data_IF_898765947417
#
_entry.id   IF_898765947417
#
_cell.length_a   1.000
_cell.length_b   1.000
_cell.length_c   1.000
_cell.angle_alpha   90.00
_cell.angle_beta   90.00
_cell.angle_gamma   90.00
#
_symmetry.space_group_name_H-M   'P 1'
#
loop_
_entity.id
_entity.type
_entity.pdbx_description
1 polymer ?
#
# COMPACT_ATOMS: atom_id res chain seq x y z
N UNK A 1 -17.83 -28.57 -38.93
CA UNK A 1 -17.11 -28.85 -37.63
C UNK A 1 -15.81 -29.37 -37.15
N UNK A 2 -15.61 -28.37 -36.02
CA UNK A 2 -14.52 -28.67 -35.23
C UNK A 2 -13.92 -29.40 -34.53
N UNK A 3 -12.85 -29.29 -34.31
CA UNK A 3 -12.26 -30.77 -33.80
C UNK A 3 -10.95 -30.21 -32.84
N UNK A 4 -10.95 -29.92 -31.24
CA UNK A 4 -9.77 -29.68 -30.67
C UNK A 4 -9.08 -30.80 -30.08
N UNK A 5 -7.89 -30.96 -30.36
CA UNK A 5 -6.88 -31.76 -30.13
C UNK A 5 -5.96 -31.24 -29.73
N UNK A 6 -5.25 -32.03 -28.53
CA UNK A 6 -4.06 -31.52 -28.07
C UNK A 6 -3.09 -32.40 -29.17
N UNK A 7 -1.74 -31.66 -29.74
CA UNK A 7 -1.02 -32.59 -30.10
C UNK A 7 0.25 -33.42 -29.50
N UNK A 8 0.09 -33.23 -28.18
CA UNK A 8 0.70 -33.54 -26.84
C UNK A 8 0.70 -35.47 -26.97
N UNK A 9 1.62 -36.03 -27.27
CA UNK A 9 1.66 -37.54 -26.93
C UNK A 9 0.89 -38.46 -28.19
N UNK A 10 1.06 -39.64 -27.55
CA UNK A 10 0.67 -40.92 -28.82
C UNK A 10 -0.56 -40.80 -28.94
N UNK A 11 -1.70 -40.06 -28.18
CA UNK A 11 -2.96 -40.33 -28.75
C UNK A 11 -3.04 -39.84 -30.11
N UNK A 12 -3.28 -38.45 -30.15
CA UNK A 12 -3.32 -37.42 -31.66
C UNK A 12 -2.68 -38.62 -33.06
N UNK A 13 -1.69 -38.79 -32.54
CA UNK A 13 -0.62 -39.95 -33.75
C UNK A 13 -1.49 -41.00 -33.92
N UNK A 14 -2.58 -41.83 -33.05
CA UNK A 14 -3.30 -42.62 -32.87
C UNK A 14 -4.78 -42.64 -34.09
N UNK A 15 -4.99 -41.17 -33.22
CA UNK A 15 -6.43 -40.76 -34.05
C UNK A 15 -5.99 -40.37 -35.59
N UNK A 16 -5.26 -39.83 -36.02
CA UNK A 16 -4.76 -39.54 -37.16
C UNK A 16 -5.11 -40.91 -38.20
N UNK A 17 -3.81 -42.22 -37.65
CA UNK A 17 -4.19 -43.27 -38.32
C UNK A 17 -5.36 -44.50 -38.94
N UNK A 18 -6.10 -43.65 -37.28
CA UNK A 18 -7.59 -44.20 -37.66
C UNK A 18 -8.71 -43.85 -38.19
N UNK A 19 -8.30 -42.38 -38.44
CA UNK A 19 -9.15 -40.97 -39.35
C UNK A 19 -8.64 -40.47 -40.24
N UNK A 20 -8.14 -41.32 -41.69
CA UNK A 20 -7.26 -39.98 -42.32
C UNK A 20 -7.87 -39.25 -43.03
N UNK A 21 -9.23 -39.25 -42.86
CA UNK A 21 -10.53 -38.02 -43.29
C UNK A 21 -9.83 -37.19 -42.54
N UNK A 22 -9.19 -36.76 -41.42
CA UNK A 22 -8.76 -35.64 -40.67
C UNK A 22 -7.67 -35.11 -40.85
N UNK A 23 -6.91 -35.64 -42.08
CA UNK A 23 -6.00 -35.13 -42.77
C UNK A 23 -5.97 -34.67 -43.98
N UNK A 24 -7.08 -35.19 -44.72
CA UNK A 24 -7.39 -35.16 -46.32
C UNK A 24 -8.37 -34.50 -46.49
N UNK A 25 -9.55 -33.98 -45.34
CA UNK A 25 -10.88 -33.44 -45.48
C UNK A 25 -10.56 -32.03 -44.81
N UNK A 26 -9.80 -31.78 -43.65
CA UNK A 26 -9.78 -30.77 -42.64
C UNK A 26 -8.87 -29.72 -43.09
N UNK A 27 -9.13 -28.57 -42.63
CA UNK A 27 -7.65 -27.80 -42.27
C UNK A 27 -6.96 -27.83 -41.05
N UNK A 28 -5.99 -28.27 -40.83
CA UNK A 28 -4.94 -28.19 -39.64
C UNK A 28 -4.63 -26.61 -39.18
N UNK A 29 -5.04 -26.12 -38.07
CA UNK A 29 -4.37 -25.00 -37.36
C UNK A 29 -3.93 -25.31 -36.30
N UNK A 30 -2.37 -24.85 -36.10
CA UNK A 30 -1.15 -25.74 -35.00
C UNK A 30 -0.91 -24.05 -34.26
N UNK A 31 -1.50 -24.73 -32.98
CA UNK A 31 -0.92 -23.45 -31.91
C UNK A 31 0.03 -24.16 -30.89
N UNK A 32 0.86 -23.13 -31.08
CA UNK A 32 2.23 -23.24 -30.46
C UNK A 32 2.52 -22.57 -29.11
N UNK A 33 3.32 -22.66 -28.59
CA UNK A 33 3.55 -22.03 -27.22
C UNK A 33 2.93 -20.39 -27.37
N UNK A 34 2.89 -20.15 -26.56
CA UNK A 34 2.86 -18.23 -26.63
C UNK A 34 4.13 -17.64 -26.52
N UNK A 35 4.63 -17.04 -27.57
CA UNK A 35 5.81 -16.20 -27.63
C UNK A 35 6.22 -14.93 -26.98
N UNK A 36 7.06 -14.39 -26.25
CA UNK A 36 7.50 -13.36 -25.63
C UNK A 36 6.82 -12.15 -25.85
N UNK A 37 6.15 -11.65 -26.92
CA UNK A 37 5.78 -10.82 -27.19
C UNK A 37 4.42 -10.76 -26.81
N UNK A 38 3.48 -12.04 -27.56
CA UNK A 38 2.06 -12.29 -27.19
C UNK A 38 2.13 -12.54 -25.58
N UNK A 39 3.05 -12.89 -24.78
CA UNK A 39 2.66 -13.00 -23.48
C UNK A 39 2.60 -11.81 -22.81
N UNK A 40 3.44 -11.01 -22.68
CA UNK A 40 3.96 -9.49 -22.64
C UNK A 40 2.48 -8.46 -22.99
N UNK A 41 1.66 -8.78 -24.24
CA UNK A 41 0.53 -8.38 -24.35
C UNK A 41 -0.46 -8.76 -23.63
N UNK A 42 -0.74 -9.94 -22.71
CA UNK A 42 -1.50 -10.31 -22.17
C UNK A 42 -1.34 -10.23 -20.90
N UNK A 43 0.04 -10.37 -20.51
CA UNK A 43 0.49 -9.40 -19.44
C UNK A 43 -0.09 -8.06 -19.28
N UNK A 44 0.14 -7.14 -20.16
CA UNK A 44 0.14 -5.67 -19.79
C UNK A 44 -1.45 -5.32 -19.81
N UNK A 45 -2.02 -6.06 -20.69
CA UNK A 45 -3.74 -5.76 -20.36
C UNK A 45 -4.15 -6.13 -19.14
N UNK A 46 -3.49 -7.72 -18.37
CA UNK A 46 -4.29 -7.86 -16.92
C UNK A 46 -3.42 -6.61 -16.19
N UNK A 47 -2.21 -5.76 -16.31
CA UNK A 47 -1.66 -5.41 -15.62
C UNK A 47 -2.45 -3.84 -15.40
N UNK A 48 -2.95 -3.84 -16.04
CA UNK A 48 -4.06 -2.48 -16.08
C UNK A 48 -4.82 -2.10 -15.30
N UNK A 49 -5.79 -3.65 -14.87
CA UNK A 49 -6.65 -3.75 -13.77
C UNK A 49 -6.19 -3.99 -12.30
N UNK A 50 -4.82 -3.47 -12.09
CA UNK A 50 -4.19 -4.00 -11.17
C UNK A 50 -4.47 -2.34 -10.22
N UNK A 51 -4.56 -2.12 -9.58
CA UNK A 51 -4.41 -0.73 -8.75
C UNK A 51 -2.80 0.16 -8.14
N UNK A 52 -2.30 -0.14 -9.48
CA UNK A 52 -0.67 0.00 -9.41
C UNK A 52 -0.16 1.44 -10.11
N UNK A 53 1.00 1.97 -9.67
CA UNK A 53 1.53 3.00 -10.63
C UNK A 53 1.58 2.59 -12.29
N UNK A 54 1.04 3.67 -13.15
CA UNK A 54 0.91 3.05 -14.47
C UNK A 54 3.21 3.12 -14.70
N UNK A 55 3.98 3.94 -13.79
CA UNK A 55 5.51 3.20 -13.87
C UNK A 55 5.79 2.24 -14.12
N UNK A 56 4.99 1.62 -13.23
CA UNK A 56 5.74 -0.11 -12.70
C UNK A 56 4.43 -0.95 -13.46
N UNK A 57 3.73 -1.16 -13.83
CA UNK A 57 3.04 -2.11 -14.53
C UNK A 57 3.71 -3.25 -15.71
N UNK A 58 4.58 -1.75 -16.78
CA UNK A 58 4.70 -2.78 -18.08
C UNK A 58 6.24 -3.41 -17.05
N UNK A 59 7.05 -2.86 -15.92
CA UNK A 59 8.07 -3.94 -15.51
C UNK A 59 7.28 -4.71 -14.56
N UNK A 60 5.94 -4.88 -14.50
CA UNK A 60 5.47 -6.16 -13.70
C UNK A 60 5.03 -6.94 -14.41
N UNK A 61 4.41 -6.76 -15.67
CA UNK A 61 3.94 -7.45 -17.35
C UNK A 61 5.53 -8.17 -17.61
N UNK A 62 6.78 -7.57 -17.44
CA UNK A 62 8.10 -7.97 -17.48
C UNK A 62 8.32 -9.33 -17.17
N UNK A 63 8.50 -9.10 -15.50
CA UNK A 63 8.32 -9.91 -14.53
C UNK A 63 7.61 -11.01 -14.58
N UNK A 64 6.25 -10.85 -14.88
CA UNK A 64 5.36 -12.11 -14.47
C UNK A 64 6.29 -12.97 -16.18
N UNK A 65 6.05 -12.42 -17.49
CA UNK A 65 6.26 -13.11 -18.75
C UNK A 65 8.02 -13.95 -18.63
N UNK A 66 8.96 -13.00 -17.39
CA UNK A 66 9.99 -14.00 -17.09
C UNK A 66 9.63 -15.17 -16.41
N UNK A 67 9.00 -15.08 -15.27
CA UNK A 67 8.79 -16.31 -14.61
C UNK A 67 8.28 -17.00 -15.30
N UNK A 68 7.15 -17.28 -16.37
CA UNK A 68 6.54 -18.26 -16.72
C UNK A 68 8.19 -18.87 -18.17
N UNK A 69 8.95 -17.78 -18.65
CA UNK A 69 9.77 -18.25 -19.01
C UNK A 69 10.70 -19.53 -18.72
N UNK A 70 10.78 -19.14 -17.51
CA UNK A 70 11.83 -19.64 -16.46
C UNK A 70 11.25 -20.85 -16.10
N UNK A 71 9.80 -20.95 -15.84
CA UNK A 71 9.24 -22.09 -15.73
C UNK A 71 9.28 -23.51 -16.74
N UNK A 72 9.29 -22.82 -18.26
CA UNK A 72 9.30 -23.74 -19.01
C UNK A 72 10.99 -24.04 -19.15
N UNK A 73 12.04 -23.37 -19.01
CA UNK A 73 13.48 -23.89 -18.66
C UNK A 73 13.47 -25.41 -17.69
N UNK A 74 12.75 -24.59 -16.25
CA UNK A 74 12.58 -25.58 -15.08
C UNK A 74 12.20 -26.87 -15.37
N UNK A 75 11.09 -26.68 -15.93
CA UNK A 75 9.94 -28.12 -16.74
C UNK A 75 10.95 -28.97 -17.41
N UNK A 76 11.68 -28.32 -18.67
CA UNK A 76 12.93 -28.88 -19.30
C UNK A 76 13.68 -30.02 -18.53
N UNK A 77 14.06 -28.89 -17.36
CA UNK A 77 15.20 -30.00 -16.21
C UNK A 77 15.04 -30.84 -15.76
N UNK A 78 13.48 -30.14 -15.10
CA UNK A 78 12.40 -31.27 -14.27
C UNK A 78 12.65 -32.74 -15.04
N UNK A 79 12.48 -32.80 -17.03
CA UNK A 79 12.07 -34.27 -17.56
C UNK A 79 13.75 -34.73 -17.48
N UNK A 80 14.55 -33.67 -17.67
CA UNK A 80 15.92 -34.61 -18.11
C UNK A 80 16.55 -35.26 -16.77
N UNK A 81 16.21 -34.90 -15.27
CA UNK A 81 16.99 -35.21 -14.17
C UNK A 81 15.83 -36.71 -13.66
N UNK A 82 14.47 -36.04 -13.65
CA UNK A 82 13.60 -37.18 -12.99
C UNK A 82 12.71 -38.13 -13.99
N UNK A 83 12.31 -37.80 -15.14
CA UNK A 83 11.89 -38.49 -16.01
C UNK A 83 10.56 -38.35 -16.38
N UNK A 84 10.18 -37.36 -15.17
CA UNK A 84 8.68 -37.32 -15.37
C UNK A 84 8.33 -35.43 -16.17
N UNK A 85 7.44 -35.73 -17.04
CA UNK A 85 6.87 -34.96 -17.27
C UNK A 85 5.85 -33.39 -16.85
N UNK A 86 6.04 -32.21 -16.83
CA UNK A 86 5.26 -31.41 -16.43
C UNK A 86 4.98 -30.15 -17.93
N UNK A 87 4.08 -29.69 -17.87
CA UNK A 87 4.00 -29.19 -19.33
C UNK A 87 3.41 -27.60 -18.67
N UNK A 88 4.54 -26.78 -19.59
CA UNK A 88 3.67 -25.66 -19.08
C UNK A 88 2.74 -25.21 -20.21
N UNK A 89 1.43 -24.35 -19.88
CA UNK A 89 0.42 -24.09 -20.69
C UNK A 89 0.30 -22.63 -20.43
N UNK A 90 -0.09 -22.24 -21.49
CA UNK A 90 -0.98 -20.72 -21.52
C UNK A 90 -1.69 -20.45 -20.07
N UNK A 91 -2.46 -21.14 -19.87
CA UNK A 91 -3.36 -21.26 -18.62
C UNK A 91 -2.82 -21.22 -17.87
N UNK A 92 -1.56 -21.88 -17.35
CA UNK A 92 -1.12 -21.62 -16.04
C UNK A 92 0.17 -20.25 -16.18
N UNK A 93 0.18 -19.66 -17.56
CA UNK A 93 0.57 -17.97 -17.40
C UNK A 93 -1.06 -16.86 -16.68
N UNK A 94 -1.99 -17.47 -17.25
CA UNK A 94 -2.93 -16.72 -16.85
C UNK A 94 -3.60 -17.14 -15.31
N UNK A 95 -3.38 -18.08 -14.31
CA UNK A 95 -3.27 -18.82 -13.17
C UNK A 95 -2.68 -17.62 -12.68
N UNK A 96 -1.05 -17.75 -13.13
CA UNK A 96 -0.13 -16.78 -12.26
C UNK A 96 -0.76 -14.93 -12.63
N UNK A 97 -0.83 -14.80 -13.36
CA UNK A 97 -1.18 -13.16 -13.31
C UNK A 97 -3.14 -13.28 -12.44
N UNK A 98 -3.90 -14.09 -12.35
CA UNK A 98 -4.90 -14.21 -12.01
C UNK A 98 -4.51 -14.30 -10.05
N UNK A 99 -3.70 -15.03 -9.66
CA UNK A 99 -3.17 -15.47 -8.60
C UNK A 99 -2.24 -13.45 -8.08
N UNK A 100 -1.57 -13.19 -8.87
CA UNK A 100 -1.20 -11.86 -8.60
C UNK A 100 -1.93 -10.56 -8.39
N UNK A 101 -3.31 -11.06 -8.94
CA UNK A 101 -4.37 -10.02 -9.02
C UNK A 101 -5.02 -9.86 -7.82
N UNK A 102 -4.94 -11.61 -7.12
CA UNK A 102 -6.16 -11.62 -5.86
C UNK A 102 -4.99 -11.37 -4.90
N UNK A 103 -3.62 -11.25 -5.09
CA UNK A 103 -2.51 -11.11 -4.00
C UNK A 103 -2.73 -9.33 -3.88
N UNK A 104 -2.99 -8.61 -4.49
CA UNK A 104 -3.13 -7.12 -5.26
C UNK A 104 -4.41 -6.80 -4.17
N UNK A 105 -5.44 -7.53 -4.57
CA UNK A 105 -6.80 -6.95 -4.02
C UNK A 105 -6.74 -7.76 -2.69
N UNK A 106 -6.31 -8.80 -1.79
CA UNK A 106 -6.61 -9.30 -0.91
C UNK A 106 -5.90 -8.98 0.58
N UNK A 107 -3.80 -8.99 -0.45
CA UNK A 107 -3.21 -8.23 1.04
C UNK A 107 -2.13 -6.90 0.50
N UNK A 108 -2.78 -6.13 0.78
CA UNK A 108 -1.95 -4.47 0.79
C UNK A 108 -2.37 -3.40 0.60
N UNK A 109 -2.81 -3.09 -0.36
CA UNK A 109 -3.66 -1.58 -0.74
C UNK A 109 -4.75 -1.08 -0.32
N UNK A 110 -5.60 -1.69 0.06
CA UNK A 110 -6.82 -1.77 0.80
C UNK A 110 -6.54 -1.05 2.26
N UNK A 111 -6.19 -2.42 2.63
CA UNK A 111 -5.60 -1.90 4.12
C UNK A 111 -4.54 -0.95 4.59
N UNK A 112 -3.50 -0.97 3.69
CA UNK A 112 -2.52 0.26 3.99
C UNK A 112 -2.63 1.70 3.33
N UNK A 113 -3.76 2.00 2.46
CA UNK A 113 -4.34 3.14 2.26
C UNK A 113 -5.26 3.53 2.91
N UNK A 114 -6.23 2.66 4.00
CA UNK A 114 -6.57 2.91 4.69
C UNK A 114 -5.67 3.31 6.38
N UNK A 115 -5.20 2.63 6.36
CA UNK A 115 -4.04 2.54 7.19
C UNK A 115 -3.11 3.98 7.32
N UNK A 116 -2.89 4.35 6.41
CA UNK A 116 -2.32 5.40 6.20
C UNK A 116 -3.01 6.62 5.59
N UNK A 117 -4.03 6.65 5.64
CA UNK A 117 -5.53 7.76 5.38
C UNK A 117 -5.87 8.17 6.78
N UNK A 118 -5.99 7.41 7.46
CA UNK A 118 -5.92 6.98 9.23
C UNK A 118 -5.01 7.92 9.34
N UNK A 119 -3.51 7.51 9.76
CA UNK A 119 -2.64 7.93 9.92
C UNK A 119 -2.09 9.64 10.14
N UNK A 120 -2.69 10.06 8.28
CA UNK A 120 -2.35 10.83 8.08
C UNK A 120 -3.61 12.09 8.81
N UNK A 121 -5.26 11.40 8.94
CA UNK A 121 -6.12 12.42 9.55
C UNK A 121 -5.34 12.20 11.07
N UNK A 122 -4.68 11.40 11.98
CA UNK A 122 -4.84 11.50 13.45
C UNK A 122 -3.35 12.86 13.43
N UNK A 123 -2.58 13.04 12.24
CA UNK A 123 -1.44 13.79 12.42
C UNK A 123 -1.82 15.32 11.79
N UNK A 124 -2.74 15.09 11.81
CA UNK A 124 -3.29 16.55 11.02
C UNK A 124 -4.19 16.81 12.80
N UNK A 125 -4.70 15.87 12.87
CA UNK A 125 -5.68 16.12 14.38
C UNK A 125 -5.09 16.26 15.18
N UNK A 126 -3.85 15.80 15.75
CA UNK A 126 -2.34 16.52 16.55
C UNK A 126 -2.17 17.54 16.42
N UNK A 127 -2.02 18.05 15.16
CA UNK A 127 -1.41 19.16 14.97
C UNK A 127 -2.55 20.44 15.31
N UNK A 128 -3.79 20.15 14.35
CA UNK A 128 -4.65 21.35 15.42
C UNK A 128 -4.39 21.43 16.88
N UNK A 129 -4.49 20.43 17.66
CA UNK A 129 -4.40 20.46 19.36
C UNK A 129 -3.57 20.95 19.75
N UNK A 130 -2.20 21.00 19.08
CA UNK A 130 -1.01 21.68 19.67
C UNK A 130 -1.14 22.68 19.24
N UNK A 131 -1.70 23.06 18.18
CA UNK A 131 -1.77 24.66 18.07
C UNK A 131 -2.62 25.19 18.89
N UNK A 132 -3.49 24.89 19.74
CA UNK A 132 -4.73 24.83 20.24
C UNK A 132 -3.86 25.40 22.02
N UNK A 133 -3.60 24.26 21.98
CA UNK A 133 -2.85 24.31 23.32
C UNK A 133 -1.70 25.49 23.48
N UNK A 134 -1.25 25.74 22.29
CA UNK A 134 -0.09 26.53 22.50
C UNK A 134 -0.50 28.08 22.66
N UNK A 135 -1.48 28.27 21.99
CA UNK A 135 -2.42 29.46 22.32
C UNK A 135 -3.42 29.52 24.00
N UNK A 136 -3.52 28.56 24.06
CA UNK A 136 -3.72 28.50 25.67
C UNK A 136 -3.08 29.00 27.07
N UNK A 137 -2.07 28.07 26.35
CA UNK A 137 -0.51 28.31 27.35
C UNK A 137 -0.64 30.34 26.98
N UNK A 138 -0.37 30.71 26.24
CA UNK A 138 0.00 32.07 25.78
C UNK A 138 -1.34 33.08 26.66
N UNK A 139 -2.37 32.86 26.86
CA UNK A 139 -3.10 33.13 27.39
C UNK A 139 -3.17 33.03 28.97
N UNK A 140 -2.69 32.02 29.41
CA UNK A 140 -3.05 31.93 30.76
C UNK A 140 -1.51 32.21 31.32
N UNK A 141 -0.36 32.96 30.70
CA UNK A 141 1.17 33.23 31.04
C UNK A 141 0.35 34.71 31.31
N UNK A 142 -0.04 35.49 30.00
CA UNK A 142 -0.56 36.32 30.30
C UNK A 142 -1.53 37.07 31.21
N UNK A 143 -2.29 36.27 31.96
CA UNK A 143 -3.03 36.06 32.74
C UNK A 143 -2.78 36.25 34.39
N UNK A 144 -1.48 35.33 34.24
CA UNK A 144 -0.22 35.37 35.49
C UNK A 144 0.48 36.60 35.37
N UNK A 145 0.41 36.88 34.80
CA UNK A 145 1.71 38.43 34.64
C UNK A 145 0.72 39.29 34.90
N UNK A 146 -0.76 39.64 34.75
CA UNK A 146 -1.58 40.87 35.52
C UNK A 146 -1.52 40.13 36.82
N UNK A 147 -1.97 38.92 36.92
CA UNK A 147 -2.13 38.77 38.34
C UNK A 147 -0.95 39.22 39.03
N UNK A 148 0.24 38.93 39.32
CA UNK A 148 1.38 39.28 39.52
C UNK A 148 1.63 40.89 39.91
N UNK A 149 1.53 41.31 38.38
CA UNK A 149 1.12 43.32 38.69
C UNK A 149 0.21 43.59 39.84
N UNK A 150 -1.29 43.00 39.68
CA UNK A 150 -1.67 43.53 41.01
C UNK A 150 -1.81 42.99 42.11
N UNK A 151 -1.39 42.13 42.28
CA UNK A 151 -0.97 41.14 44.08
C UNK A 151 0.96 42.43 44.19
N UNK A 152 1.41 42.61 43.27
CA UNK A 152 2.45 43.29 43.96
C UNK A 152 1.85 44.96 44.02
N UNK A 153 0.81 45.67 43.51
CA UNK A 153 0.21 47.09 43.85
C UNK A 153 -0.27 46.92 45.29
N UNK A 154 -0.90 45.57 45.50
CA UNK A 154 -2.11 45.12 46.72
C UNK A 154 -0.69 45.28 47.58
N UNK A 155 0.45 44.60 47.45
CA UNK A 155 0.73 43.96 49.02
C UNK A 155 1.92 45.62 49.18
N UNK A 156 2.46 46.51 48.44
CA UNK A 156 2.89 47.84 48.51
C UNK A 156 1.98 48.71 48.99
N UNK A 157 0.82 48.70 48.71
CA UNK A 157 -0.60 49.27 49.81
C UNK A 157 -0.26 49.00 51.07
N UNK A 158 -0.75 47.79 51.04
CA UNK A 158 -0.72 47.30 52.38
C UNK A 158 0.61 47.77 53.38
N UNK A 159 1.97 47.43 52.66
CA UNK A 159 3.05 48.01 53.45
C UNK A 159 3.12 49.46 53.68
N UNK A 160 2.85 50.50 52.80
CA UNK A 160 2.35 51.65 53.06
C UNK A 160 1.61 52.37 54.03
N UNK A 161 0.05 51.58 54.47
CA UNK A 161 -0.66 51.74 55.17
C UNK A 161 -0.31 51.17 56.66
N UNK A 162 0.42 50.11 56.98
CA UNK A 162 0.79 49.31 57.84
C UNK A 162 2.08 50.78 58.33
N UNK A 163 2.80 51.34 57.27
CA UNK A 163 4.04 52.50 57.78
C UNK A 163 3.25 53.56 58.54
N UNK A 164 2.45 54.20 57.75
CA UNK A 164 1.26 55.12 58.26
C UNK A 164 0.45 54.90 59.66
N UNK A 165 0.32 53.50 59.76
CA UNK A 165 -0.93 52.72 61.26
C UNK A 165 0.86 53.18 62.13
N UNK A 166 2.39 52.33 61.92
CA UNK A 166 3.06 52.79 63.34
C UNK A 166 3.81 53.58 63.58
N UNK A 167 3.45 54.99 62.44
CA UNK A 167 3.80 56.77 62.40
C UNK A 167 3.02 57.03 63.60
N UNK A 168 1.34 56.65 63.14
CA UNK A 168 0.73 57.33 63.82
C UNK A 168 0.92 57.04 65.36
N UNK A 169 1.10 55.65 65.82
CA UNK A 169 1.13 55.14 67.29
C UNK A 169 2.60 55.76 67.72
N UNK A 170 3.52 55.72 66.84
CA UNK A 170 4.39 56.77 67.57
C UNK A 170 4.02 57.89 67.73
N UNK A 171 3.65 59.02 67.12
CA UNK A 171 2.97 60.09 67.53
C UNK A 171 2.29 60.12 68.87
N UNK A 172 1.16 59.29 68.98
CA UNK A 172 0.40 59.05 69.89
C UNK A 172 1.26 58.87 71.11
N UNK A 173 2.34 57.86 71.01
CA UNK A 173 2.80 57.59 72.71
C UNK A 173 3.89 58.47 72.86
N UNK A 174 4.09 59.81 71.62
CA UNK A 174 4.77 61.50 72.12
C UNK A 174 4.05 62.07 72.81
N UNK A 175 2.63 62.34 73.23
CA UNK A 175 1.46 63.20 73.33
C UNK A 175 1.63 63.28 74.24
N UNK A 176 1.73 61.93 75.28
CA UNK A 176 1.71 61.35 76.56
C UNK A 176 2.68 61.54 76.99
#
# INVERSE_FOLDING_TARGET
>A
VVLCMSPSGKQFRNRLRQFPSLVNCCTMDWFGPWPKHALLQVGRRRTVTWEVDQRYTDKMAEACVHMHLSEEKASARFLSELKRHNYTTPTSYLELLNSYDQILKGNGLINCCQAQQTKQSFINTYSYKQRELDVQQKEVEGKEEVVRGEEAIVTQQTNEAESLAEDSQKDLSRTL
#
